data_IF_624459610889
#
_entry.id   IF_624459610889
#
_cell.length_a   1.000
_cell.length_b   1.000
_cell.length_c   1.000
_cell.angle_alpha   90.00
_cell.angle_beta   90.00
_cell.angle_gamma   90.00
#
_symmetry.space_group_name_H-M   'P 1'
#
loop_
_entity.id
_entity.type
_entity.pdbx_description
1 polymer ?
#
# COMPACT_ATOMS: atom_id res chain seq x y z
N UNK A 1 5.16 13.68 4.73
CA UNK A 1 3.46 13.65 5.16
C UNK A 1 3.57 12.32 6.57
N UNK A 2 3.63 10.88 6.38
CA UNK A 2 4.10 9.95 7.13
C UNK A 2 5.02 10.48 8.91
N UNK A 3 6.11 10.39 7.99
CA UNK A 3 6.86 11.25 9.05
C UNK A 3 6.81 12.30 10.09
N UNK A 4 5.93 13.09 9.45
CA UNK A 4 5.57 14.37 10.40
C UNK A 4 4.38 14.21 11.27
N UNK A 5 3.54 13.36 10.63
CA UNK A 5 2.73 12.81 11.54
C UNK A 5 2.91 12.35 12.88
N UNK A 6 4.20 11.32 12.71
CA UNK A 6 4.76 10.63 13.49
C UNK A 6 5.58 11.25 14.51
N UNK A 7 6.26 12.46 14.13
CA UNK A 7 6.99 13.39 15.22
C UNK A 7 8.50 12.93 14.67
N UNK A 8 8.57 12.25 13.63
CA UNK A 8 9.97 11.67 12.89
C UNK A 8 10.97 12.88 12.01
N UNK A 9 11.79 13.76 12.73
CA UNK A 9 12.14 14.82 12.17
C UNK A 9 13.39 14.59 10.67
N UNK A 10 14.04 13.97 11.12
CA UNK A 10 14.59 13.26 9.51
C UNK A 10 13.92 12.23 8.74
N UNK A 11 14.13 12.32 7.60
CA UNK A 11 13.62 11.57 6.47
C UNK A 11 14.03 11.28 5.44
N UNK A 12 15.24 9.89 5.21
CA UNK A 12 15.94 10.10 3.98
C UNK A 12 15.02 8.91 2.74
N UNK A 13 14.33 9.22 2.05
CA UNK A 13 13.44 8.51 1.16
C UNK A 13 13.75 8.90 -0.26
N UNK A 14 13.59 8.32 -1.27
CA UNK A 14 13.22 8.37 -2.64
C UNK A 14 12.45 9.64 -3.39
N UNK A 15 13.41 10.89 -4.08
CA UNK A 15 12.82 11.58 -4.18
C UNK A 15 12.35 11.54 -6.28
N UNK A 16 11.27 12.02 -6.60
CA UNK A 16 11.04 12.22 -7.82
C UNK A 16 11.31 13.49 -8.18
N UNK A 17 11.64 13.72 -9.42
CA UNK A 17 11.40 15.16 -10.58
C UNK A 17 9.90 15.34 -10.26
N UNK A 18 10.03 16.76 -9.97
CA UNK A 18 8.75 17.34 -10.02
C UNK A 18 8.68 19.09 -10.98
N UNK A 19 8.25 19.16 -12.34
CA UNK A 19 7.66 19.82 -13.04
C UNK A 19 6.26 20.14 -12.75
N UNK A 20 6.04 21.84 -12.65
CA UNK A 20 4.80 22.79 -12.95
C UNK A 20 3.92 21.77 -11.80
N UNK A 21 4.85 21.12 -10.53
CA UNK A 21 3.46 20.46 -9.26
C UNK A 21 2.98 18.86 -9.93
N UNK A 22 3.45 18.34 -10.61
CA UNK A 22 3.60 17.06 -11.44
C UNK A 22 4.79 16.54 -11.51
N UNK A 23 4.39 15.21 -11.19
CA UNK A 23 5.83 14.04 -11.51
C UNK A 23 6.07 14.04 -12.64
N UNK A 24 7.19 13.83 -12.89
CA UNK A 24 7.53 13.68 -14.35
C UNK A 24 8.25 12.12 -14.86
N UNK A 25 8.02 11.46 -14.06
CA UNK A 25 8.44 9.84 -13.81
C UNK A 25 9.78 9.84 -13.84
N UNK A 26 10.81 10.76 -13.67
CA UNK A 26 12.29 11.10 -13.26
C UNK A 26 12.33 10.39 -11.85
N UNK A 27 13.12 9.58 -11.67
CA UNK A 27 14.07 9.85 -9.66
C UNK A 27 14.92 10.60 -9.62
N UNK A 28 14.75 12.11 -9.09
CA UNK A 28 15.98 12.76 -8.56
C UNK A 28 16.93 11.98 -7.62
N UNK A 29 16.77 11.69 -6.50
CA UNK A 29 17.03 10.39 -5.56
C UNK A 29 16.36 9.26 -5.48
N UNK A 30 17.58 8.20 -5.27
CA UNK A 30 17.32 6.81 -5.04
C UNK A 30 17.64 6.37 -4.07
N UNK A 31 17.10 6.16 -2.59
CA UNK A 31 17.12 5.74 -1.16
C UNK A 31 16.91 4.53 -1.41
N UNK A 32 17.94 3.62 -1.84
CA UNK A 32 17.88 2.19 -1.61
C UNK A 32 19.06 1.79 -1.78
N UNK A 33 19.02 0.56 -1.16
CA UNK A 33 20.94 0.33 -1.24
C UNK A 33 22.05 0.57 -0.42
N UNK A 34 22.99 0.27 -1.20
CA UNK A 34 24.30 1.57 -0.52
C UNK A 34 24.18 2.85 -0.58
N UNK A 35 23.02 3.45 -1.42
CA UNK A 35 22.39 5.03 -0.96
C UNK A 35 22.00 5.40 0.22
N UNK A 36 21.14 4.45 0.67
CA UNK A 36 20.44 4.79 1.74
C UNK A 36 21.27 4.24 2.94
N UNK A 37 22.21 4.03 2.77
CA UNK A 37 23.25 3.76 3.87
C UNK A 37 23.92 4.39 4.12
N UNK A 38 24.89 5.41 2.56
CA UNK A 38 25.79 6.56 2.65
C UNK A 38 24.79 7.71 3.59
N UNK A 39 23.58 7.57 2.99
CA UNK A 39 22.78 9.16 3.52
C UNK A 39 22.42 8.65 4.96
N UNK A 40 22.26 7.83 5.21
CA UNK A 40 22.46 7.17 7.00
C UNK A 40 23.60 7.91 7.54
N UNK A 41 25.01 7.34 7.09
CA UNK A 41 26.10 8.01 7.58
C UNK A 41 26.16 9.10 7.54
N UNK A 42 25.93 9.77 6.59
CA UNK A 42 25.94 11.28 6.20
C UNK A 42 24.99 12.09 7.26
N UNK A 43 23.73 11.70 7.50
CA UNK A 43 22.96 11.94 8.91
C UNK A 43 23.34 11.92 10.36
N UNK A 44 24.22 10.22 10.47
CA UNK A 44 24.84 10.46 11.87
C UNK A 44 25.95 11.45 12.00
N UNK A 45 26.65 11.51 10.73
CA UNK A 45 27.94 12.49 10.74
C UNK A 45 27.35 14.00 11.36
N UNK A 46 26.15 14.53 10.40
CA UNK A 46 25.99 15.68 10.98
C UNK A 46 24.94 15.94 11.95
N UNK A 47 24.40 15.14 12.69
CA UNK A 47 23.76 14.84 14.02
C UNK A 47 24.67 14.63 15.30
N UNK A 48 26.10 13.85 15.08
CA UNK A 48 27.06 13.53 15.96
C UNK A 48 27.28 12.35 16.59
N UNK A 49 25.95 11.47 15.60
CA UNK A 49 25.68 9.93 16.49
C UNK A 49 26.49 9.01 16.22
N UNK A 50 26.62 8.25 16.83
CA UNK A 50 27.78 7.08 17.03
C UNK A 50 27.19 6.41 16.31
N UNK A 51 27.63 5.52 14.93
CA UNK A 51 26.71 4.44 14.70
C UNK A 51 26.93 3.69 15.31
N UNK A 52 28.02 2.68 16.17
CA UNK A 52 27.78 1.54 16.86
C UNK A 52 27.01 1.45 18.00
N UNK A 53 26.38 2.68 18.26
CA UNK A 53 25.42 2.75 19.44
C UNK A 53 24.43 2.87 18.78
N UNK A 54 23.96 2.52 17.61
CA UNK A 54 22.63 2.50 16.67
C UNK A 54 22.20 1.51 16.40
N UNK A 55 20.80 2.11 16.17
CA UNK A 55 19.95 0.54 15.84
C UNK A 55 19.15 0.51 14.01
N UNK A 56 19.26 -0.35 13.50
CA UNK A 56 18.65 -0.49 12.41
C UNK A 56 17.73 -1.91 12.29
N UNK A 57 16.61 -1.02 11.83
CA UNK A 57 15.50 -2.20 11.40
C UNK A 57 15.44 -2.66 9.92
N UNK A 58 15.57 -3.46 9.46
CA UNK A 58 14.87 -3.70 7.89
C UNK A 58 14.07 -5.43 7.65
N UNK A 59 13.88 -5.20 6.75
CA UNK A 59 12.74 -6.91 5.92
C UNK A 59 13.31 -7.12 4.84
N UNK A 60 14.07 -6.27 4.27
CA UNK A 60 14.69 -6.43 2.71
C UNK A 60 16.11 -6.44 2.62
N UNK A 61 17.16 -7.78 1.83
CA UNK A 61 17.96 -8.16 1.75
C UNK A 61 18.55 -6.47 1.14
N UNK A 62 17.94 -5.80 0.37
CA UNK A 62 18.74 -4.60 -0.16
C UNK A 62 18.74 -3.87 0.67
N UNK A 63 18.80 -3.83 1.81
CA UNK A 63 19.60 -2.87 2.98
C UNK A 63 20.23 -3.31 4.01
N UNK A 64 21.25 -4.59 3.22
CA UNK A 64 22.34 -5.12 4.05
C UNK A 64 23.21 -3.77 4.22
N UNK A 65 23.56 -3.11 3.51
CA UNK A 65 24.55 -1.66 3.71
C UNK A 65 24.48 -0.97 4.45
N UNK A 66 22.79 -0.76 5.42
CA UNK A 66 22.58 0.25 5.82
C UNK A 66 22.93 -0.72 7.35
N UNK A 67 22.01 -1.95 7.44
CA UNK A 67 22.32 -3.28 8.49
C UNK A 67 24.05 -3.05 8.88
N UNK A 68 24.26 -3.49 8.29
CA UNK A 68 26.34 -3.47 7.98
C UNK A 68 26.89 -1.99 9.28
N UNK A 69 25.94 -0.87 8.60
CA UNK A 69 26.88 0.35 8.80
C UNK A 69 26.60 0.70 10.70
N UNK A 70 25.65 -0.32 10.76
CA UNK A 70 25.06 0.37 12.91
C UNK A 70 25.44 -0.60 13.68
N UNK A 71 25.63 -0.38 14.87
CA UNK A 71 26.13 -1.22 15.92
C UNK A 71 25.28 -2.62 16.22
N UNK A 72 23.50 -2.01 16.05
CA UNK A 72 23.20 -2.78 16.64
C UNK A 72 21.78 -3.43 15.31
N UNK A 73 22.30 -4.08 14.50
CA UNK A 73 21.29 -4.53 13.07
C UNK A 73 19.93 -5.68 13.61
N UNK A 74 18.69 -5.52 13.33
CA UNK A 74 17.76 -6.60 13.55
C UNK A 74 17.23 -6.48 11.69
N UNK A 75 16.55 -7.99 11.92
CA UNK A 75 15.93 -8.21 10.94
C UNK A 75 14.31 -8.43 11.06
N UNK A 76 13.86 -7.57 10.48
CA UNK A 76 12.26 -7.51 11.08
C UNK A 76 11.70 -8.43 9.65
N UNK A 77 10.13 -9.15 10.43
CA UNK A 77 10.10 -9.97 9.08
C UNK A 77 10.32 -10.56 7.85
N UNK A 78 11.60 -10.44 7.99
CA UNK A 78 12.47 -10.53 6.06
C UNK A 78 12.31 -11.53 5.84
N UNK A 79 12.58 -10.81 4.71
CA UNK A 79 12.92 -12.04 3.07
C UNK A 79 13.55 -12.85 3.16
N UNK A 80 12.84 -14.22 2.45
CA UNK A 80 14.01 -14.98 2.63
C UNK A 80 15.75 -14.88 2.17
N UNK A 81 16.10 -13.98 1.35
CA UNK A 81 17.29 -13.72 1.57
C UNK A 81 18.43 -13.23 2.70
N UNK A 82 17.40 -11.88 3.10
CA UNK A 82 17.60 -10.96 4.54
C UNK A 82 17.93 -12.20 5.82
N UNK A 83 16.64 -13.43 5.71
CA UNK A 83 16.59 -14.22 6.82
C UNK A 83 18.25 -15.10 7.00
N UNK A 84 18.20 -15.57 5.59
CA UNK A 84 19.45 -16.22 5.68
C UNK A 84 21.12 -15.40 5.96
N UNK A 85 21.36 -14.32 5.28
CA UNK A 85 22.56 -13.44 5.98
C UNK A 85 22.18 -13.01 7.61
N UNK A 86 20.67 -13.00 7.92
CA UNK A 86 20.70 -12.75 9.28
C UNK A 86 21.47 -13.60 10.49
N UNK A 87 21.06 -15.19 9.80
CA UNK A 87 21.47 -16.00 10.02
C UNK A 87 22.81 -16.04 10.28
N UNK A 88 23.70 -15.75 9.22
CA UNK A 88 24.91 -16.37 8.99
C UNK A 88 25.82 -15.25 9.65
N UNK A 89 25.31 -14.06 9.81
CA UNK A 89 25.98 -12.90 11.12
C UNK A 89 25.77 -12.85 12.21
N UNK A 90 24.37 -13.74 12.76
CA UNK A 90 24.25 -13.36 14.01
C UNK A 90 23.31 -12.45 14.38
N UNK A 91 22.76 -11.71 13.34
CA UNK A 91 21.63 -10.60 13.33
C UNK A 91 20.32 -11.29 14.54
N UNK A 92 20.22 -10.20 15.06
CA UNK A 92 18.50 -10.21 15.54
C UNK A 92 17.46 -10.44 14.57
N UNK A 93 16.73 -11.63 14.55
CA UNK A 93 15.20 -11.89 13.98
C UNK A 93 13.78 -11.89 14.54
N UNK A 94 13.63 -10.82 14.41
CA UNK A 94 11.89 -10.25 15.18
C UNK A 94 10.85 -10.68 14.00
N UNK A 95 9.92 -11.69 14.36
CA UNK A 95 8.56 -11.85 13.74
C UNK A 95 7.75 -11.49 14.20
N UNK A 96 6.61 -10.31 13.75
CA UNK A 96 5.09 -10.32 14.34
C UNK A 96 4.34 -10.51 13.41
N UNK A 97 3.71 -11.85 13.97
CA UNK A 97 3.05 -12.86 13.65
C UNK A 97 1.37 -12.13 14.16
N UNK A 98 0.70 -11.21 13.66
CA UNK A 98 -0.73 -10.87 13.84
C UNK A 98 -1.01 -11.02 12.70
N UNK A 99 -1.87 -12.44 12.30
CA UNK A 99 -3.05 -12.89 11.01
C UNK A 99 -4.07 -11.89 11.65
N UNK A 100 -4.56 -11.06 11.24
CA UNK A 100 -5.97 -10.05 11.25
C UNK A 100 -6.56 -11.17 10.44
N UNK A 101 -7.61 -12.17 10.88
CA UNK A 101 -8.43 -12.96 10.22
C UNK A 101 -9.16 -12.07 9.28
N UNK A 102 -8.93 -12.42 7.99
CA UNK A 102 -9.69 -12.54 6.95
C UNK A 102 -11.28 -12.10 7.43
N UNK A 103 -11.56 -13.18 8.25
CA UNK A 103 -13.15 -12.39 8.63
C UNK A 103 -13.43 -11.32 9.66
N UNK A 104 -12.45 -10.97 10.00
CA UNK A 104 -12.33 -9.61 10.90
C UNK A 104 -11.99 -8.15 9.42
N UNK A 105 -11.83 -8.73 8.46
CA UNK A 105 -11.81 -7.30 7.27
C UNK A 105 -12.74 -7.65 6.74
N UNK A 106 -13.68 -8.50 6.79
CA UNK A 106 -14.70 -8.36 6.05
C UNK A 106 -15.85 -8.18 6.52
N UNK A 107 -16.04 -8.59 8.38
CA UNK A 107 -16.56 -7.52 9.58
C UNK A 107 -17.06 -6.16 9.63
N UNK A 108 -15.45 -5.53 9.26
CA UNK A 108 -15.54 -4.08 8.99
C UNK A 108 -15.47 -3.25 7.97
N UNK A 109 -15.83 -4.03 6.92
CA UNK A 109 -17.01 -3.10 5.89
C UNK A 109 -18.16 -3.58 5.88
N UNK A 110 -18.62 -1.72 6.02
CA UNK A 110 -19.78 -1.49 6.23
C UNK A 110 -20.83 -2.47 5.09
N UNK A 111 -21.65 -3.79 5.86
CA UNK A 111 -22.44 -4.45 5.02
C UNK A 111 -23.48 -3.77 4.08
N UNK A 112 -22.92 -3.33 2.62
CA UNK A 112 -24.33 -2.89 1.70
C UNK A 112 -25.44 -4.32 1.97
N UNK A 113 -26.70 -3.48 2.63
CA UNK A 113 -27.51 -4.38 3.12
C UNK A 113 -27.92 -5.20 1.72
N UNK A 114 -27.82 -6.39 1.63
CA UNK A 114 -28.29 -7.39 0.35
C UNK A 114 -29.53 -7.02 0.40
N UNK A 115 -30.79 -6.54 1.09
CA UNK A 115 -31.93 -6.08 1.18
C UNK A 115 -31.64 -4.85 0.29
N UNK A 116 -31.13 -3.86 -0.03
CA UNK A 116 -30.91 -2.77 -0.53
C UNK A 116 -30.38 -3.05 -2.13
N UNK A 117 -29.93 -4.14 -2.39
CA UNK A 117 -29.31 -4.31 -3.66
C UNK A 117 -30.50 -4.93 -4.00
N UNK A 118 -31.21 -5.83 -3.63
CA UNK A 118 -32.33 -6.90 -3.69
C UNK A 118 -33.76 -5.74 -4.40
N UNK A 119 -33.70 -4.53 -3.29
CA UNK A 119 -35.06 -3.89 -3.51
C UNK A 119 -34.44 -2.81 -5.40
N UNK A 120 -33.28 -2.96 -5.24
CA UNK A 120 -32.58 -1.79 -6.48
C UNK A 120 -32.82 -3.05 -7.53
N UNK A 121 -32.68 -4.20 -7.68
CA UNK A 121 -32.63 -4.98 -8.90
C UNK A 121 -34.30 -5.43 -9.68
N UNK A 122 -34.78 -5.60 -7.83
CA UNK A 122 -36.69 -5.79 -8.43
C UNK A 122 -37.42 -4.86 -9.05
N UNK A 123 -36.40 -3.05 -8.73
CA UNK A 123 -37.29 -2.14 -9.10
C UNK A 123 -36.71 -1.91 -10.71
N UNK A 124 -35.55 -2.22 -10.92
CA UNK A 124 -35.25 -2.16 -12.21
C UNK A 124 -35.25 -3.41 -13.04
N UNK A 125 -36.02 -4.13 -12.78
CA UNK A 125 -36.56 -5.55 -13.69
C UNK A 125 -38.08 -4.82 -13.65
N UNK A 126 -39.16 -4.62 -12.65
CA UNK A 126 -39.96 -4.31 -12.87
C UNK A 126 -40.34 -3.21 -13.75
N UNK A 127 -39.75 -2.09 -13.61
CA UNK A 127 -39.74 -0.97 -14.67
C UNK A 127 -39.53 -1.32 -16.17
N UNK A 128 -38.41 -2.00 -16.77
CA UNK A 128 -37.98 -2.49 -17.43
C UNK A 128 -39.17 -3.67 -18.23
N UNK A 129 -40.05 -4.38 -17.29
CA UNK A 129 -41.25 -4.82 -18.11
C UNK A 129 -42.08 -3.96 -18.53
N UNK A 130 -42.12 -3.16 -17.20
CA UNK A 130 -43.35 -1.78 -17.73
C UNK A 130 -43.38 -1.26 -18.94
N UNK A 131 -42.52 -1.00 -19.00
CA UNK A 131 -42.04 -0.16 -20.41
C UNK A 131 -41.97 -1.16 -21.46
N UNK A 132 -41.13 -2.20 -21.99
CA UNK A 132 -41.60 -2.93 -22.39
C UNK A 132 -42.79 -3.61 -23.08
N UNK A 133 -43.91 -3.71 -21.76
CA UNK A 133 -45.12 -4.09 -22.19
C UNK A 133 -45.83 -2.62 -23.10
N UNK A 134 -45.81 -1.40 -22.69
CA UNK A 134 -45.84 -0.35 -22.93
C UNK A 134 -45.42 0.09 -24.84
N UNK A 135 -44.42 -0.54 -25.03
CA UNK A 135 -43.68 -0.42 -26.55
C UNK A 135 -44.47 -1.57 -27.30
N UNK A 136 -44.71 -2.20 -26.65
CA UNK A 136 -45.57 -3.61 -27.38
C UNK A 136 -47.13 -3.46 -27.78
N UNK A 137 -47.81 -3.02 -26.82
CA UNK A 137 -48.95 -2.43 -26.69
C UNK A 137 -49.20 -1.25 -28.00
N UNK A 138 -48.02 -0.37 -27.70
CA UNK A 138 -47.95 0.85 -29.11
C UNK A 138 -47.45 0.47 -30.57
N UNK A 139 -46.91 -0.95 -29.97
CA UNK A 139 -46.70 -1.39 -31.82
C UNK A 139 -47.78 -2.31 -32.21
N UNK A 140 -48.34 -2.82 -31.40
CA UNK A 140 -50.22 -3.41 -31.48
C UNK A 140 -50.81 -2.83 -32.37
N UNK A 141 -51.47 -1.42 -31.22
CA UNK A 141 -52.22 -0.49 -31.96
C UNK A 141 -51.95 0.08 -33.45
N UNK A 142 -50.81 0.49 -34.06
CA UNK A 142 -49.94 0.58 -35.24
C UNK A 142 -50.61 -0.29 -35.90
N UNK A 143 -50.02 -1.60 -35.63
CA UNK A 143 -50.65 -2.86 -36.59
C UNK A 143 -51.94 -2.60 -37.43
N UNK A 144 -52.77 -2.72 -36.15
CA UNK A 144 -54.75 -2.72 -36.28
C UNK A 144 -55.08 -1.34 -37.07
N UNK A 145 -54.31 -0.05 -37.50
CA UNK A 145 -54.70 0.78 -38.19
C UNK A 145 -54.42 1.02 -39.51
N UNK A 146 -54.12 -0.32 -40.23
CA UNK A 146 -53.24 -0.41 -41.33
C UNK A 146 -54.17 -1.28 -42.13
N UNK A 147 -55.09 -2.04 -41.61
CA UNK A 147 -55.89 -2.91 -42.80
C UNK A 147 -57.56 -2.12 -42.59
#
# INVERSE_FOLDING_TARGET
>A
PIAEQLGIADVIATRMVVEDGRYTGEVAYYAAGPTKAEAARKLAADRGYDLSECYAYSDSVSDIPLLEAVGHPTAVNPDWALRRIAAERGWPVLEFRHPIPLARRLRERPAVPVAAAAIGLGLALALGLAIYGRHRRARSARAAVTT
#
